data_IF_881578528595
#
_entry.id   IF_881578528595
#
_cell.length_a   1.000
_cell.length_b   1.000
_cell.length_c   1.000
_cell.angle_alpha   90.00
_cell.angle_beta   90.00
_cell.angle_gamma   90.00
#
_symmetry.space_group_name_H-M   'P 1'
#
loop_
_entity.id
_entity.type
_entity.pdbx_description
1 polymer ?
#
# COMPACT_ATOMS: atom_id res chain seq x y z
N UNK A 1 8.67 -14.94 24.85
CA UNK A 1 8.82 -14.01 25.82
C UNK A 1 8.83 -12.41 25.79
N UNK A 2 7.95 -11.81 25.97
CA UNK A 2 8.38 -10.43 26.00
C UNK A 2 9.44 -9.21 26.57
N UNK A 3 9.75 -10.07 27.37
CA UNK A 3 11.14 -9.77 28.00
C UNK A 3 12.37 -9.57 27.44
N UNK A 4 12.67 -10.85 26.58
CA UNK A 4 13.79 -10.82 26.03
C UNK A 4 13.94 -9.84 24.32
N UNK A 5 12.67 -9.70 24.45
CA UNK A 5 12.10 -8.86 22.64
C UNK A 5 12.89 -7.93 23.67
N UNK A 6 12.19 -7.10 24.75
CA UNK A 6 12.64 -5.67 24.90
C UNK A 6 14.01 -5.62 25.09
N UNK A 7 14.47 -6.63 25.88
CA UNK A 7 16.32 -6.38 25.79
C UNK A 7 17.03 -6.52 24.74
N UNK A 8 16.69 -7.05 23.76
CA UNK A 8 17.35 -7.06 22.33
C UNK A 8 17.30 -5.52 21.53
N UNK A 9 15.81 -4.78 21.74
CA UNK A 9 15.17 -4.01 21.45
C UNK A 9 16.18 -2.54 22.32
N UNK A 10 15.96 -2.69 23.56
CA UNK A 10 16.83 -1.63 24.19
C UNK A 10 18.27 -1.29 23.96
N UNK A 11 19.09 -2.65 23.48
CA UNK A 11 20.45 -2.98 23.31
C UNK A 11 20.73 -2.53 21.61
N UNK A 12 19.50 -2.00 20.76
CA UNK A 12 19.42 -1.98 19.38
C UNK A 12 20.13 -3.09 18.52
N UNK A 13 20.13 -4.45 19.08
CA UNK A 13 20.40 -5.78 18.42
C UNK A 13 19.63 -6.55 18.09
N UNK A 14 18.25 -5.97 18.07
CA UNK A 14 17.03 -7.10 17.72
C UNK A 14 17.16 -7.50 16.02
N UNK A 15 17.43 -9.01 15.39
CA UNK A 15 17.11 -8.98 14.54
C UNK A 15 16.15 -9.66 13.48
N UNK A 16 15.47 -9.38 12.87
CA UNK A 16 14.08 -9.91 12.52
C UNK A 16 14.92 -11.75 11.86
N UNK A 17 13.73 -12.81 11.97
CA UNK A 17 14.13 -13.72 11.56
C UNK A 17 13.78 -14.06 10.12
N UNK A 18 14.08 -14.55 9.10
CA UNK A 18 14.12 -15.08 8.27
C UNK A 18 11.74 -15.59 8.32
N UNK A 19 11.06 -14.61 6.71
CA UNK A 19 9.88 -15.02 6.98
C UNK A 19 9.75 -15.91 6.29
N UNK A 20 8.03 -16.87 6.17
CA UNK A 20 8.13 -17.99 5.65
C UNK A 20 7.35 -17.90 4.50
N UNK A 21 7.32 -18.60 3.35
CA UNK A 21 6.82 -18.72 2.22
C UNK A 21 5.54 -19.30 2.39
N UNK A 22 4.34 -18.35 1.85
CA UNK A 22 2.60 -19.42 1.89
C UNK A 22 2.08 -18.67 0.27
N UNK A 23 0.83 -19.37 0.13
CA UNK A 23 0.26 -18.70 -0.84
C UNK A 23 -1.32 -19.03 -0.21
N UNK A 24 -2.08 -17.92 -1.22
CA UNK A 24 -3.33 -18.02 -0.74
C UNK A 24 -4.07 -17.79 -1.92
N UNK A 25 -5.10 -18.61 -2.61
CA UNK A 25 -5.84 -19.25 -3.31
C UNK A 25 -7.15 -17.55 -3.66
N UNK A 26 -6.71 -17.03 -4.78
CA UNK A 26 -7.76 -16.09 -5.06
C UNK A 26 -9.13 -16.61 -5.71
N UNK A 27 -10.02 -15.73 -5.69
CA UNK A 27 -11.14 -16.18 -6.60
C UNK A 27 -11.52 -16.62 -7.91
N UNK A 28 -9.97 -15.56 -8.42
CA UNK A 28 -10.12 -15.74 -10.02
C UNK A 28 -8.97 -16.97 -10.46
N UNK A 29 -9.30 -17.82 -9.34
CA UNK A 29 -7.74 -19.08 -9.71
C UNK A 29 -6.37 -18.49 -9.64
N UNK A 30 -5.89 -17.31 -9.77
CA UNK A 30 -4.33 -17.40 -9.34
C UNK A 30 -4.30 -17.16 -7.38
N UNK A 31 -2.78 -17.24 -7.43
CA UNK A 31 -2.52 -17.40 -5.80
C UNK A 31 -1.47 -16.00 -5.79
N UNK A 32 -1.85 -15.91 -4.25
CA UNK A 32 -1.11 -14.70 -3.70
C UNK A 32 -0.31 -15.00 -3.00
N UNK A 33 0.69 -14.80 -3.32
CA UNK A 33 2.08 -14.86 -2.48
C UNK A 33 2.21 -14.04 -1.25
N UNK A 34 2.62 -14.87 -0.09
CA UNK A 34 2.59 -14.11 1.25
C UNK A 34 3.87 -14.60 1.65
N UNK A 35 4.55 -14.08 2.64
CA UNK A 35 5.78 -13.45 2.96
C UNK A 35 5.86 -13.67 4.91
N UNK A 36 5.40 -14.63 5.44
CA UNK A 36 4.67 -14.71 6.52
C UNK A 36 5.81 -14.43 7.81
N UNK A 37 5.84 -13.53 8.74
CA UNK A 37 7.04 -13.15 9.64
C UNK A 37 6.74 -14.53 10.94
N UNK A 38 7.75 -14.57 11.50
CA UNK A 38 7.51 -15.31 12.46
C UNK A 38 6.74 -14.32 14.11
N UNK A 39 6.34 -15.30 14.75
CA UNK A 39 5.47 -14.82 15.91
C UNK A 39 5.96 -13.30 16.36
N UNK A 40 6.97 -13.17 16.86
CA UNK A 40 7.97 -12.46 17.76
C UNK A 40 7.97 -11.42 17.03
N UNK A 41 8.82 -11.57 15.90
CA UNK A 41 8.59 -11.08 14.62
C UNK A 41 7.25 -9.99 14.34
N UNK A 42 6.35 -10.85 14.44
CA UNK A 42 4.87 -9.83 14.28
C UNK A 42 4.70 -9.02 15.51
N UNK A 43 4.90 -9.10 16.74
CA UNK A 43 4.60 -8.62 17.57
C UNK A 43 5.63 -6.92 17.86
N UNK A 44 6.47 -7.36 17.15
CA UNK A 44 7.91 -6.01 17.12
C UNK A 44 7.32 -5.19 15.43
N UNK A 45 7.23 -6.16 13.86
CA UNK A 45 6.23 -5.25 13.61
C UNK A 45 5.03 -4.87 13.75
N UNK A 46 4.31 -4.78 14.80
CA UNK A 46 2.78 -4.50 14.53
C UNK A 46 3.10 -2.99 15.90
N UNK A 47 4.23 -3.24 16.65
CA UNK A 47 4.77 -2.20 17.19
C UNK A 47 5.15 -1.23 16.69
N UNK A 48 6.11 -1.23 15.69
CA UNK A 48 6.79 -0.24 14.83
C UNK A 48 5.87 0.21 13.77
N UNK A 49 4.69 -1.07 13.69
CA UNK A 49 3.62 0.54 12.76
C UNK A 49 2.85 1.22 13.53
N UNK A 50 2.65 1.35 14.84
CA UNK A 50 1.84 1.87 15.61
C UNK A 50 2.81 3.39 15.60
N UNK A 51 4.09 3.06 16.01
CA UNK A 51 4.89 3.92 16.61
C UNK A 51 4.81 4.44 15.34
N UNK A 52 5.37 4.00 14.14
CA UNK A 52 5.35 4.94 12.74
C UNK A 52 4.39 5.29 12.47
N UNK A 53 3.08 5.00 12.63
CA UNK A 53 1.79 5.90 12.16
C UNK A 53 1.73 7.14 12.92
N UNK A 54 2.10 7.16 14.06
CA UNK A 54 2.38 7.74 15.32
C UNK A 54 2.94 9.41 14.87
N UNK A 55 4.33 8.75 14.61
CA UNK A 55 5.50 9.67 14.19
C UNK A 55 4.97 10.57 13.04
N UNK A 56 4.10 9.25 12.04
CA UNK A 56 4.34 10.18 10.81
C UNK A 56 2.82 10.68 10.33
N UNK A 57 2.52 10.98 11.64
CA UNK A 57 0.59 11.33 11.55
C UNK A 57 0.37 12.66 10.31
N UNK A 58 1.58 13.79 10.37
CA UNK A 58 1.51 15.03 9.46
C UNK A 58 1.52 14.77 8.02
N UNK A 59 2.77 13.74 7.63
CA UNK A 59 2.94 12.98 6.65
C UNK A 59 1.37 12.49 5.86
N UNK A 60 0.59 11.87 7.02
CA UNK A 60 -0.95 10.98 6.42
C UNK A 60 -2.15 11.59 6.42
N UNK A 61 -1.95 12.57 7.31
CA UNK A 61 -3.12 13.53 7.15
C UNK A 61 -3.83 14.24 5.95
N UNK A 62 -2.56 14.85 4.97
CA UNK A 62 -3.42 14.58 3.50
C UNK A 62 -3.75 13.73 3.03
N UNK A 63 -4.05 12.36 3.15
CA UNK A 63 -5.05 11.69 3.19
C UNK A 63 -6.12 11.05 3.89
N UNK A 64 -6.31 12.25 4.75
CA UNK A 64 -7.55 11.58 5.65
C UNK A 64 -8.69 11.69 4.84
N UNK A 65 -8.98 12.31 4.30
CA UNK A 65 -10.51 12.05 3.22
C UNK A 65 -10.08 11.31 1.90
N UNK A 66 -9.53 10.95 1.51
CA UNK A 66 -9.03 9.85 0.59
C UNK A 66 -8.70 8.59 0.83
N UNK A 67 -7.87 8.28 1.28
CA UNK A 67 -7.54 6.57 1.99
C UNK A 67 -8.75 6.75 2.97
N UNK A 68 -8.90 5.00 2.42
CA UNK A 68 -10.16 4.36 3.66
C UNK A 68 -9.65 3.21 4.21
N UNK A 69 -8.49 2.42 3.40
CA UNK A 69 -7.84 0.94 3.95
C UNK A 69 -7.06 1.10 5.18
N UNK A 70 -6.97 0.42 6.01
CA UNK A 70 -5.56 0.37 7.15
C UNK A 70 -6.04 1.29 8.49
N UNK A 71 -6.45 2.25 7.98
CA UNK A 71 -7.02 3.24 8.85
C UNK A 71 -8.08 2.74 9.83
N UNK A 72 -7.65 3.38 11.33
CA UNK A 72 -8.82 3.25 11.99
C UNK A 72 -9.94 4.01 12.09
N UNK A 73 -11.14 3.09 12.50
CA UNK A 73 -12.16 3.80 11.82
C UNK A 73 -12.23 3.80 11.01
N UNK A 74 -12.23 3.41 10.00
CA UNK A 74 -12.51 3.91 8.27
C UNK A 74 -12.30 2.31 7.45
N UNK A 75 -12.85 2.14 6.38
CA UNK A 75 -13.33 0.59 6.19
C UNK A 75 -14.39 0.83 4.87
N UNK A 76 -14.72 -0.29 4.60
CA UNK A 76 -15.53 -0.06 2.56
C UNK A 76 -16.79 0.31 2.89
N UNK A 77 -17.32 0.66 4.04
CA UNK A 77 -18.86 1.18 4.32
C UNK A 77 -18.43 3.10 4.29
N UNK A 78 -17.22 3.28 5.04
CA UNK A 78 -16.93 4.46 5.23
C UNK A 78 -16.96 5.15 3.21
N UNK A 79 -15.73 4.53 2.56
CA UNK A 79 -15.62 4.65 1.46
C UNK A 79 -16.67 4.61 0.64
N UNK A 80 -17.32 4.07 0.53
CA UNK A 80 -19.01 3.31 -0.37
C UNK A 80 -19.73 4.60 0.18
N UNK A 81 -19.70 5.68 1.45
CA UNK A 81 -20.77 6.30 1.87
C UNK A 81 -19.91 7.82 1.57
N UNK A 82 -18.23 7.91 1.47
CA UNK A 82 -17.75 8.80 0.38
C UNK A 82 -18.25 9.00 -0.72
N UNK A 83 -17.99 7.76 -1.56
CA UNK A 83 -18.01 7.94 -3.04
C UNK A 83 -19.65 8.09 -3.52
N UNK A 84 -20.65 8.21 -2.56
CA UNK A 84 -22.28 8.15 -2.67
C UNK A 84 -22.08 10.25 -2.28
N UNK A 85 -21.70 10.39 -1.75
CA UNK A 85 -21.55 11.43 -1.47
C UNK A 85 -21.42 12.66 -2.68
N UNK A 86 -19.86 12.20 -3.03
CA UNK A 86 -19.47 13.02 -4.64
C UNK A 86 -20.44 12.62 -5.70
N UNK A 87 -21.03 11.04 -5.49
CA UNK A 87 -22.01 11.13 -6.75
C UNK A 87 -23.66 11.74 -6.71
N UNK A 88 -23.80 12.36 -4.88
CA UNK A 88 -24.74 12.78 -5.49
C UNK A 88 -24.71 14.79 -5.53
N UNK A 89 -23.45 14.76 -5.26
CA UNK A 89 -22.89 16.19 -6.04
C UNK A 89 -23.20 16.78 -7.49
N UNK A 90 -23.16 15.20 -8.05
CA UNK A 90 -23.39 15.40 -10.03
C UNK A 90 -22.19 14.91 -10.25
N UNK A 91 -21.41 14.68 -9.73
CA UNK A 91 -19.99 13.84 -10.37
C UNK A 91 -19.94 12.43 -10.75
N UNK A 92 -20.88 12.11 -11.62
CA UNK A 92 -21.39 10.73 -12.02
C UNK A 92 -20.89 9.71 -12.51
N UNK A 93 -19.54 10.05 -13.45
CA UNK A 93 -18.71 9.71 -14.54
C UNK A 93 -17.51 9.11 -13.65
N UNK A 94 -17.21 7.90 -13.25
CA UNK A 94 -16.51 6.78 -12.06
C UNK A 94 -15.16 6.32 -13.26
N UNK A 95 -14.09 6.96 -12.72
CA UNK A 95 -12.79 6.62 -13.68
C UNK A 95 -12.57 5.49 -11.99
N UNK A 96 -12.30 4.56 -12.59
CA UNK A 96 -11.48 3.29 -11.59
C UNK A 96 -10.90 2.88 -11.96
N UNK A 97 -9.60 2.87 -11.09
CA UNK A 97 -8.20 2.29 -11.51
C UNK A 97 -7.84 1.62 -10.19
N UNK A 98 -7.08 0.34 -11.10
CA UNK A 98 -6.19 -0.23 -9.87
C UNK A 98 -4.53 -0.38 -10.25
N UNK A 99 -3.31 0.18 -9.54
CA UNK A 99 -2.01 -0.29 -9.42
C UNK A 99 -1.50 -1.44 -9.96
N UNK A 100 -0.89 -1.61 -11.01
CA UNK A 100 -0.10 -2.91 -11.58
C UNK A 100 0.87 -3.57 -10.37
N UNK A 101 0.58 -4.70 -10.16
CA UNK A 101 1.61 -5.32 -9.05
C UNK A 101 2.15 -4.28 -8.31
N UNK A 102 1.14 -3.43 -7.58
CA UNK A 102 1.79 -2.45 -6.47
C UNK A 102 2.90 -2.80 -5.66
N UNK A 103 2.43 -3.66 -4.64
CA UNK A 103 3.27 -4.08 -3.15
C UNK A 103 4.85 -4.82 -3.94
N UNK A 104 4.69 -5.10 -5.09
CA UNK A 104 6.52 -5.35 -5.59
C UNK A 104 6.88 -4.13 -6.37
N UNK A 105 6.16 -3.09 -6.59
CA UNK A 105 6.71 -2.10 -7.40
C UNK A 105 7.04 -0.79 -6.22
N UNK A 106 6.57 -1.34 -5.02
CA UNK A 106 6.88 0.04 -4.06
C UNK A 106 8.79 0.26 -4.11
N UNK A 107 9.21 1.14 -4.36
CA UNK A 107 10.75 1.70 -4.25
C UNK A 107 11.00 1.55 -2.58
N UNK A 108 11.83 0.40 -2.48
CA UNK A 108 11.90 0.82 -1.07
C UNK A 108 12.60 1.30 -0.27
N UNK A 109 13.64 1.91 -1.21
CA UNK A 109 14.64 3.08 -0.81
C UNK A 109 14.30 4.05 -0.70
N UNK A 110 13.88 4.09 -1.90
CA UNK A 110 12.58 5.63 -2.01
C UNK A 110 11.79 6.01 -0.99
N UNK A 111 11.28 4.87 -0.46
CA UNK A 111 10.33 4.80 1.03
C UNK A 111 10.96 5.42 1.94
N UNK A 112 11.80 4.63 2.25
CA UNK A 112 12.73 4.43 3.64
C UNK A 112 13.20 6.26 3.72
N UNK A 113 14.18 6.57 2.30
CA UNK A 113 15.05 7.78 2.41
C UNK A 113 14.80 8.77 2.31
N UNK A 114 12.91 9.09 1.42
CA UNK A 114 12.77 10.12 0.96
C UNK A 114 11.42 10.51 2.14
N UNK A 115 10.93 9.16 2.46
CA UNK A 115 9.18 9.42 2.98
C UNK A 115 9.84 9.05 4.23
N UNK A 116 9.89 8.13 5.12
CA UNK A 116 9.87 7.77 6.05
C UNK A 116 11.14 8.36 7.09
N UNK A 117 12.51 8.54 6.88
CA UNK A 117 13.63 8.89 7.49
C UNK A 117 13.59 10.49 7.54
N UNK A 118 13.09 11.57 6.36
CA UNK A 118 13.19 12.74 6.84
C UNK A 118 12.14 13.11 7.60
N UNK A 119 11.12 12.82 7.83
CA UNK A 119 9.63 12.64 8.76
C UNK A 119 10.07 12.33 10.27
N UNK A 120 11.08 11.59 10.33
CA UNK A 120 11.14 11.17 11.84
C UNK A 120 12.00 12.01 12.82
N UNK A 121 11.61 12.31 14.02
CA UNK A 121 12.11 13.02 14.74
C UNK A 121 13.01 12.18 15.59
N UNK A 122 13.00 10.79 15.84
CA UNK A 122 13.94 10.19 16.49
C UNK A 122 14.08 8.83 15.60
N UNK A 123 15.77 8.87 15.47
CA UNK A 123 16.41 7.83 14.15
C UNK A 123 17.08 6.63 14.97
N UNK A 124 16.78 6.57 16.32
CA UNK A 124 17.35 5.68 16.91
C UNK A 124 16.35 4.02 16.66
N UNK A 125 15.23 4.31 15.82
CA UNK A 125 14.77 3.19 15.39
C UNK A 125 14.89 2.76 14.22
N UNK A 126 16.09 3.25 12.96
CA UNK A 126 15.90 3.11 11.75
C UNK A 126 16.14 1.76 11.28
N UNK A 127 17.28 1.20 12.24
CA UNK A 127 17.89 -0.52 12.10
C UNK A 127 16.85 -1.19 12.12
N UNK A 128 15.51 -1.11 12.82
CA UNK A 128 14.21 -1.59 12.60
C UNK A 128 13.54 -1.83 11.47
N UNK A 129 13.15 -0.23 11.06
CA UNK A 129 12.89 -0.09 9.79
C UNK A 129 13.14 -0.94 8.61
N UNK A 130 14.75 -0.85 8.45
CA UNK A 130 15.46 -1.55 7.58
C UNK A 130 15.52 -2.77 7.82
N UNK A 131 15.81 -3.40 8.54
CA UNK A 131 15.67 -5.02 9.23
C UNK A 131 14.60 -5.70 8.95
N UNK A 132 13.29 -4.62 8.96
CA UNK A 132 11.73 -4.88 8.81
C UNK A 132 11.23 -5.45 7.24
N UNK A 133 12.15 -4.39 6.68
CA UNK A 133 12.00 -4.11 5.21
C UNK A 133 13.28 -5.17 4.12
N UNK A 134 14.19 -5.44 5.22
CA UNK A 134 15.39 -6.55 4.19
C UNK A 134 15.01 -8.06 5.13
N UNK A 135 14.21 -8.74 5.48
CA UNK A 135 13.89 -9.76 6.14
C UNK A 135 14.41 -11.31 4.72
N UNK A 136 14.78 -11.83 4.85
CA UNK A 136 15.11 -12.84 4.15
C UNK A 136 14.18 -13.79 3.72
N UNK A 137 13.28 -14.49 2.42
CA UNK A 137 12.27 -15.27 2.11
C UNK A 137 12.80 -16.69 2.56
N UNK A 138 12.10 -17.22 3.35
CA UNK A 138 12.58 -18.66 3.38
C UNK A 138 11.16 -19.45 3.65
N UNK A 139 11.55 -21.07 3.50
CA UNK A 139 10.17 -22.25 3.37
C UNK A 139 10.25 -22.48 1.78
N UNK A 140 10.86 -21.62 0.87
CA UNK A 140 10.41 -22.46 -0.55
C UNK A 140 10.53 -23.07 -0.98
N UNK A 141 11.42 -24.23 -0.35
CA UNK A 141 11.47 -25.47 -0.65
C UNK A 141 10.05 -26.70 0.13
N UNK A 142 9.42 -25.76 0.93
CA UNK A 142 8.19 -26.40 1.48
C UNK A 142 7.16 -26.70 0.19
N UNK A 143 7.03 -25.49 -0.49
CA UNK A 143 6.00 -25.20 -1.41
C UNK A 143 6.09 -25.94 -2.89
N UNK A 144 4.75 -26.27 -3.19
CA UNK A 144 4.71 -27.21 -4.39
C UNK A 144 5.65 -26.20 -5.83
N UNK A 145 5.97 -27.01 -6.41
CA UNK A 145 7.06 -26.09 -7.57
C UNK A 145 6.19 -25.22 -8.46
N UNK A 146 5.10 -25.66 -9.06
CA UNK A 146 4.07 -24.56 -9.04
C UNK A 146 4.17 -22.48 -8.58
N UNK A 147 4.00 -22.95 -7.24
CA UNK A 147 4.11 -21.87 -6.46
C UNK A 147 5.09 -21.19 -6.21
N UNK A 148 6.27 -21.69 -6.68
CA UNK A 148 7.40 -21.21 -6.48
C UNK A 148 7.82 -19.52 -7.18
N UNK A 149 7.21 -19.76 -8.66
CA UNK A 149 6.90 -18.89 -9.37
C UNK A 149 6.27 -17.43 -8.74
N UNK A 150 5.27 -17.88 -7.94
CA UNK A 150 4.75 -16.70 -7.16
C UNK A 150 5.78 -15.70 -6.50
N UNK A 151 7.39 -16.48 -6.22
CA UNK A 151 8.01 -15.75 -5.22
C UNK A 151 9.52 -15.00 -6.50
N UNK A 152 9.10 -14.79 -7.54
CA UNK A 152 10.26 -14.57 -8.43
C UNK A 152 11.07 -13.06 -8.15
N UNK A 153 9.81 -12.65 -7.33
CA UNK A 153 10.10 -11.13 -6.80
C UNK A 153 10.27 -10.99 -5.70
N UNK A 154 10.71 -11.75 -4.94
CA UNK A 154 10.52 -11.73 -3.45
C UNK A 154 12.22 -11.12 -3.15
N UNK A 155 11.51 -9.85 -2.39
CA UNK A 155 13.02 -9.16 -2.25
C UNK A 155 12.73 -7.85 -2.71
N UNK A 156 11.84 -7.71 -3.80
CA UNK A 156 11.03 -6.30 -4.46
C UNK A 156 10.09 -5.96 -3.51
N UNK A 157 10.00 -4.42 -3.57
CA UNK A 157 8.66 -3.66 -3.27
C UNK A 157 8.32 -4.12 -1.51
N UNK A 158 7.07 -4.31 -0.79
CA UNK A 158 7.01 -4.26 0.84
C UNK A 158 6.61 -5.49 0.45
N UNK A 159 6.46 -6.84 1.40
CA UNK A 159 5.97 -8.09 1.77
C UNK A 159 4.58 -8.09 1.89
N UNK A 160 4.00 -8.76 0.88
CA UNK A 160 2.35 -9.08 1.64
C UNK A 160 2.00 -9.94 2.36
N UNK A 161 2.03 -9.64 3.54
CA UNK A 161 1.58 -10.61 5.19
C UNK A 161 2.27 -10.08 6.06
N UNK A 162 3.32 -9.12 5.74
CA UNK A 162 4.32 -8.53 7.15
C UNK A 162 3.04 -7.38 7.25
N UNK A 163 3.04 -7.23 8.74
CA UNK A 163 1.70 -6.38 9.83
C UNK A 163 2.46 -4.88 9.46
N UNK A 164 3.79 -4.70 9.11
CA UNK A 164 4.22 -3.08 8.44
C UNK A 164 3.34 -2.61 7.18
N UNK A 165 3.39 -3.39 6.21
CA UNK A 165 3.26 -3.37 4.89
C UNK A 165 1.81 -2.25 4.14
N UNK A 166 0.58 -2.54 5.51
CA UNK A 166 -0.25 -1.83 5.22
C UNK A 166 -0.16 -0.39 4.98
N UNK A 167 0.66 0.58 6.52
CA UNK A 167 0.81 1.16 6.76
C UNK A 167 1.84 2.16 5.63
N UNK A 168 2.89 0.90 5.21
CA UNK A 168 3.81 1.68 4.30
C UNK A 168 3.36 1.85 2.74
N UNK A 169 2.43 1.16 2.35
CA UNK A 169 1.52 1.67 1.48
C UNK A 169 0.64 3.07 1.34
N UNK A 170 -0.23 3.23 2.97
CA UNK A 170 -0.52 4.58 2.81
C UNK A 170 1.01 5.90 2.68
N UNK A 171 1.57 5.42 3.54
CA UNK A 171 3.06 6.07 3.44
C UNK A 171 3.40 6.73 2.25
N UNK A 172 3.25 5.17 1.21
CA UNK A 172 4.45 5.44 -0.30
C UNK A 172 3.15 6.29 -1.09
N UNK A 173 2.03 6.21 -1.15
CA UNK A 173 0.96 6.88 -2.05
C UNK A 173 0.38 8.47 -1.03
N UNK A 174 0.85 8.39 -0.01
CA UNK A 174 0.41 10.02 0.65
C UNK A 174 0.75 11.05 -0.37
N UNK A 175 1.81 11.45 -0.75
CA UNK A 175 1.87 12.35 -1.95
C UNK A 175 1.07 12.09 -3.11
N UNK A 176 0.50 10.89 -3.65
CA UNK A 176 -0.43 11.23 -4.95
C UNK A 176 -1.71 11.79 -4.15
N UNK A 177 -2.31 10.79 -3.25
CA UNK A 177 -3.29 11.61 -2.45
C UNK A 177 -3.38 13.14 -2.01
N UNK A 178 -2.39 13.35 -1.94
CA UNK A 178 -2.22 15.21 -1.71
C UNK A 178 -2.18 15.91 -3.11
N UNK A 179 -1.20 15.26 -3.96
CA UNK A 179 -1.88 15.65 -5.20
C UNK A 179 -2.55 15.60 -5.96
N UNK A 180 -3.82 14.86 -5.69
CA UNK A 180 -4.75 14.45 -6.03
C UNK A 180 -6.01 15.55 -5.77
N UNK A 181 -5.61 15.54 -4.55
CA UNK A 181 -6.58 16.84 -3.85
C UNK A 181 -6.20 18.16 -4.30
N UNK A 182 -4.72 18.53 -4.92
CA UNK A 182 -4.57 19.64 -5.27
C UNK A 182 -5.18 19.87 -6.63
N UNK A 183 -5.21 18.97 -7.39
CA UNK A 183 -5.80 18.95 -8.59
C UNK A 183 -7.48 18.99 -8.79
N UNK A 184 -8.21 19.19 -7.23
CA UNK A 184 -9.44 19.25 -7.01
C UNK A 184 -10.08 17.67 -7.41
N UNK A 185 -9.53 16.46 -7.60
CA UNK A 185 -9.92 15.53 -7.98
C UNK A 185 -10.57 14.77 -6.70
N UNK A 186 -12.07 14.61 -6.86
CA UNK A 186 -12.80 14.03 -5.76
C UNK A 186 -12.42 12.81 -5.67
N UNK A 187 -11.56 11.71 -5.33
CA UNK A 187 -11.47 10.54 -4.96
C UNK A 187 -11.13 9.62 -3.60
N UNK A 188 -11.84 8.39 -3.94
CA UNK A 188 -11.91 7.25 -3.15
C UNK A 188 -10.62 6.57 -3.68
N UNK A 189 -9.66 6.00 -2.32
CA UNK A 189 -9.10 5.15 -1.90
C UNK A 189 -9.34 4.03 -1.15
N UNK A 190 -8.98 2.92 -1.57
CA UNK A 190 -9.29 2.03 -0.67
C UNK A 190 -7.81 0.88 -0.98
N UNK A 191 -6.86 0.96 -0.43
CA UNK A 191 -5.20 0.58 -0.74
C UNK A 191 -4.67 0.70 -2.11
N UNK A 192 -4.41 0.14 -2.95
CA UNK A 192 -3.55 0.04 -4.17
C UNK A 192 -5.30 0.02 -4.78
N UNK A 193 -6.32 0.00 -4.68
CA UNK A 193 -7.62 0.41 -5.38
C UNK A 193 -8.02 1.93 -5.21
N UNK A 194 -8.47 2.99 -6.44
CA UNK A 194 -8.52 4.09 -6.05
C UNK A 194 -9.45 4.20 -7.65
N UNK A 195 -11.09 5.21 -7.22
CA UNK A 195 -11.78 5.82 -8.08
C UNK A 195 -11.66 7.32 -7.83
N UNK A 196 -12.07 7.83 -8.56
CA UNK A 196 -12.44 9.35 -8.96
C UNK A 196 -13.41 9.83 -9.82
N UNK A 197 -14.39 10.42 -9.56
CA UNK A 197 -15.59 10.98 -10.04
C UNK A 197 -15.58 12.24 -10.36
N UNK A 198 -16.29 12.37 -11.70
CA UNK A 198 -15.84 13.30 -12.55
C UNK A 198 -17.85 13.84 -13.02
N UNK A 199 -17.55 15.44 -13.49
CA UNK A 199 -19.00 15.55 -13.99
C UNK A 199 -19.16 14.91 -15.96
N UNK A 200 -17.89 14.78 -16.54
CA UNK A 200 -18.40 14.30 -17.83
C UNK A 200 -16.93 12.88 -17.94
N UNK A 201 -17.13 12.46 -19.19
CA UNK A 201 -16.05 11.44 -19.83
C UNK A 201 -15.37 12.37 -20.29
N UNK A 202 -14.72 13.20 -20.86
CA UNK A 202 -13.84 14.20 -20.75
C UNK A 202 -12.63 14.44 -19.86
N UNK A 203 -13.52 15.10 -19.11
CA UNK A 203 -12.99 15.40 -17.79
C UNK A 203 -12.65 14.12 -17.21
N UNK A 204 -12.65 12.83 -17.07
CA UNK A 204 -11.93 11.28 -16.38
C UNK A 204 -11.07 11.34 -17.51
N UNK A 205 -11.09 11.03 -18.38
CA UNK A 205 -9.99 11.04 -19.75
C UNK A 205 -8.84 11.69 -19.33
N UNK A 206 -9.19 13.17 -19.03
CA UNK A 206 -8.41 14.24 -18.54
C UNK A 206 -7.59 13.84 -17.43
N UNK A 207 -8.44 13.57 -16.44
CA UNK A 207 -8.06 12.52 -15.27
C UNK A 207 -7.32 11.72 -15.35
N UNK A 208 -7.56 10.61 -15.81
CA UNK A 208 -6.69 9.39 -16.43
C UNK A 208 -5.20 9.40 -17.01
N UNK A 209 -5.46 10.68 -17.84
CA UNK A 209 -3.95 11.03 -17.78
C UNK A 209 -3.35 11.45 -16.49
N UNK A 210 -3.41 12.58 -16.25
CA UNK A 210 -2.66 13.04 -15.12
C UNK A 210 -2.48 12.05 -14.45
N UNK A 211 -3.20 11.29 -14.00
CA UNK A 211 -2.97 10.27 -12.62
C UNK A 211 -2.06 9.18 -12.88
N UNK A 212 -1.98 8.89 -14.41
CA UNK A 212 -1.30 7.92 -15.50
C UNK A 212 0.33 8.51 -15.10
N UNK A 213 0.49 9.65 -15.84
CA UNK A 213 1.56 10.60 -15.68
C UNK A 213 1.83 10.66 -14.51
N UNK A 214 1.63 10.88 -13.07
CA UNK A 214 1.94 11.59 -12.03
C UNK A 214 2.30 10.41 -11.13
N UNK A 215 2.08 8.78 -11.37
CA UNK A 215 2.22 7.70 -10.64
C UNK A 215 3.58 6.96 -11.38
N UNK A 216 3.26 7.43 -12.36
CA UNK A 216 4.95 6.49 -13.42
C UNK A 216 6.33 8.14 -12.68
N UNK A 217 5.77 8.96 -13.00
CA UNK A 217 6.81 10.17 -13.11
C UNK A 217 7.81 10.19 -11.84
N UNK A 218 6.59 10.31 -10.36
CA UNK A 218 6.89 10.76 -9.36
C UNK A 218 6.64 9.13 -7.85
N UNK A 219 6.47 8.29 -8.73
CA UNK A 219 6.55 7.64 -7.69
C UNK A 219 6.32 6.19 -8.64
N UNK A 220 7.24 5.73 -10.23
CA UNK A 220 7.26 4.82 -10.59
C UNK A 220 6.63 3.73 -10.81
N UNK A 221 5.14 3.79 -10.18
CA UNK A 221 4.13 3.04 -10.48
C UNK A 221 3.00 3.24 -11.78
N UNK A 222 2.83 2.01 -12.54
CA UNK A 222 2.06 2.03 -13.39
C UNK A 222 -0.08 1.61 -13.15
N UNK A 223 -0.48 2.27 -13.67
CA UNK A 223 -1.69 1.61 -13.66
C UNK A 223 -2.21 0.77 -14.42
N UNK A 224 -3.66 -0.16 -14.23
CA UNK A 224 -3.76 -1.20 -15.56
C UNK A 224 -4.37 -0.17 -16.65
N UNK A 225 -4.69 -0.46 -17.76
CA UNK A 225 -4.45 0.47 -19.25
C UNK A 225 -6.03 0.54 -19.31
N UNK A 226 -6.25 1.39 -19.85
CA UNK A 226 -7.95 2.22 -20.15
C UNK A 226 -8.66 1.05 -20.59
N UNK A 227 -9.68 0.08 -20.35
CA UNK A 227 -10.70 -0.87 -21.46
C UNK A 227 -11.90 -0.95 -21.02
N UNK A 228 -12.66 -1.20 -21.70
CA UNK A 228 -13.88 -0.95 -21.43
C UNK A 228 -14.98 -2.39 -21.35
N UNK A 229 -14.24 -3.46 -21.16
CA UNK A 229 -14.40 -4.82 -20.50
C UNK A 229 -15.19 -4.89 -18.74
N UNK A 230 -15.99 -5.64 -18.82
CA UNK A 230 -16.47 -6.02 -17.59
C UNK A 230 -15.76 -5.93 -16.48
N UNK A 231 -14.53 -7.17 -16.68
CA UNK A 231 -13.52 -7.35 -16.12
C UNK A 231 -12.64 -6.63 -15.85
N UNK A 232 -12.51 -5.66 -16.56
CA UNK A 232 -11.40 -4.45 -16.67
C UNK A 232 -10.59 -4.01 -15.26
N UNK A 233 -9.71 -3.61 -15.08
CA UNK A 233 -9.29 -2.84 -13.47
C UNK A 233 -9.03 -1.37 -13.80
N UNK A 234 -9.17 -1.02 -15.40
CA UNK A 234 -9.35 0.12 -15.05
C UNK A 234 -10.33 0.59 -16.06
N UNK A 235 -11.31 1.41 -15.83
CA UNK A 235 -12.46 1.74 -16.27
C UNK A 235 -12.67 3.48 -16.21
N UNK A 236 -13.56 4.07 -17.25
CA UNK A 236 -14.49 5.04 -16.82
C UNK A 236 -15.76 4.52 -17.46
N UNK A 237 -16.80 4.61 -16.44
CA UNK A 237 -18.11 4.48 -16.30
C UNK A 237 -19.04 5.43 -16.04
N UNK A 238 -20.31 5.99 -17.33
CA UNK A 238 -21.19 6.55 -16.84
C UNK A 238 -22.32 5.32 -16.02
N UNK A 239 -23.22 6.10 -15.48
CA UNK A 239 -24.74 5.72 -14.78
C UNK A 239 -25.19 5.30 -15.81
#
# INVERSE_FOLDING_TARGET
NISRINKFLEKGTYRFSSTRAAVIKKDNGKYRPLQIPEIRDRVVLKALAILLQLSLKELLEGSDEISFAYQKSKGVKQAVLKMKEIFDEGKQIVLKADIVNFFEEVDKNSLIKNKIFPNLKDRTIDFLIEGALSQKLGGLNRLHKKHKEYFKNAGKGIPQGNPLSPLLSNIYLADFDSHMKKQNFPMVRYADDFIILFKSEESAKKGYSIVTKYLLESLGLKIHELDTGIESKTTITAP
#
